data_IF_986065931830
#
_entry.id   IF_986065931830
#
_cell.length_a   1.000
_cell.length_b   1.000
_cell.length_c   1.000
_cell.angle_alpha   90.00
_cell.angle_beta   90.00
_cell.angle_gamma   90.00
#
_symmetry.space_group_name_H-M   'P 1'
#
loop_
_entity.id
_entity.type
_entity.pdbx_description
1 polymer ?
2 non-polymer ?
3 non-polymer ?
4 water ?
#
# COMPACT_ATOMS: atom_id res chain seq x y z
N UNK A 1 20.68 -16.67 9.10
CA UNK A 1 19.64 -16.55 8.06
C UNK A 1 18.29 -16.78 8.68
N UNK A 2 17.39 -15.87 8.32
CA UNK A 2 16.03 -15.92 8.72
C UNK A 2 15.24 -16.04 7.47
N UNK A 3 14.00 -16.47 7.65
CA UNK A 3 13.11 -16.57 6.55
C UNK A 3 12.30 -15.30 6.40
N UNK A 4 12.07 -14.88 5.16
CA UNK A 4 11.10 -13.79 4.92
C UNK A 4 10.19 -14.13 3.74
N UNK A 5 8.89 -13.92 3.86
CA UNK A 5 8.00 -13.95 2.69
C UNK A 5 7.62 -12.53 2.25
N UNK A 6 7.96 -12.22 1.00
CA UNK A 6 7.77 -10.87 0.50
C UNK A 6 6.81 -10.87 -0.68
N UNK A 7 5.77 -10.04 -0.64
CA UNK A 7 4.90 -9.85 -1.81
C UNK A 7 5.26 -8.65 -2.64
N UNK A 8 5.32 -8.84 -3.95
CA UNK A 8 5.40 -7.71 -4.88
C UNK A 8 4.03 -7.21 -5.24
N UNK A 9 3.73 -5.98 -4.83
CA UNK A 9 2.42 -5.39 -5.04
C UNK A 9 2.52 -4.01 -5.72
N UNK A 10 1.66 -3.75 -6.70
CA UNK A 10 1.75 -2.48 -7.38
C UNK A 10 0.65 -2.44 -8.44
N UNK A 11 0.49 -1.26 -9.06
CA UNK A 11 -0.46 -1.07 -10.14
C UNK A 11 -0.07 -1.98 -11.31
N UNK A 12 -1.06 -2.29 -12.20
CA UNK A 12 -0.72 -2.93 -13.48
C UNK A 12 0.38 -2.17 -14.20
N UNK A 13 1.31 -2.91 -14.77
CA UNK A 13 2.38 -2.35 -15.57
C UNK A 13 3.39 -1.45 -14.88
N UNK A 14 3.73 -1.78 -13.63
CA UNK A 14 4.61 -0.90 -12.82
C UNK A 14 6.02 -1.50 -12.76
N UNK A 15 6.15 -2.70 -13.32
CA UNK A 15 7.42 -3.43 -13.44
C UNK A 15 7.58 -4.57 -12.43
N UNK A 16 6.50 -5.06 -11.82
CA UNK A 16 6.63 -6.13 -10.78
C UNK A 16 7.36 -7.40 -11.28
N UNK A 17 6.89 -7.93 -12.41
CA UNK A 17 7.51 -9.14 -12.96
C UNK A 17 8.95 -8.94 -13.39
N UNK A 18 9.24 -7.78 -13.96
CA UNK A 18 10.61 -7.44 -14.31
C UNK A 18 11.49 -7.50 -13.06
N UNK A 19 11.03 -6.83 -12.00
CA UNK A 19 11.77 -6.86 -10.72
C UNK A 19 11.86 -8.28 -10.19
N UNK A 20 10.74 -9.01 -10.22
CA UNK A 20 10.77 -10.45 -9.85
C UNK A 20 11.91 -11.23 -10.56
N UNK A 21 11.95 -11.11 -11.89
CA UNK A 21 13.00 -11.79 -12.70
C UNK A 21 14.39 -11.37 -12.36
N UNK A 22 14.58 -10.09 -12.06
CA UNK A 22 15.88 -9.60 -11.60
C UNK A 22 16.29 -10.19 -10.27
N UNK A 23 15.39 -10.18 -9.28
CA UNK A 23 15.75 -10.70 -7.95
C UNK A 23 16.04 -12.21 -7.99
N UNK A 24 15.27 -12.95 -8.78
CA UNK A 24 15.34 -14.41 -8.77
C UNK A 24 16.30 -14.96 -9.82
N UNK A 25 16.70 -14.09 -10.77
CA UNK A 25 17.66 -14.46 -11.81
C UNK A 25 17.01 -15.44 -12.77
N UNK A 26 15.72 -15.21 -13.02
CA UNK A 26 14.89 -16.07 -13.82
C UNK A 26 15.38 -16.20 -15.25
N UNK A 27 15.11 -17.37 -15.80
CA UNK A 27 15.47 -17.67 -17.16
C UNK A 27 14.54 -16.89 -18.09
N UNK A 28 15.11 -16.31 -19.16
CA UNK A 28 14.29 -15.75 -20.26
C UNK A 28 13.47 -16.83 -20.98
N UNK A 41 3.60 -19.29 -9.17
CA UNK A 41 5.08 -19.41 -9.24
C UNK A 41 5.91 -18.55 -8.22
N UNK A 42 6.30 -19.09 -7.06
CA UNK A 42 7.12 -18.34 -6.09
C UNK A 42 8.59 -18.37 -6.41
N UNK A 43 9.26 -17.24 -6.17
CA UNK A 43 10.73 -17.17 -6.26
C UNK A 43 11.42 -17.35 -4.93
N UNK A 44 12.72 -17.57 -4.98
CA UNK A 44 13.54 -17.61 -3.80
C UNK A 44 14.89 -16.99 -4.09
N UNK A 45 15.35 -16.08 -3.23
CA UNK A 45 16.69 -15.50 -3.39
C UNK A 45 17.24 -15.18 -2.00
N UNK A 46 18.54 -14.98 -1.91
CA UNK A 46 19.14 -14.65 -0.64
C UNK A 46 19.46 -13.17 -0.58
N UNK A 47 19.21 -12.57 0.59
CA UNK A 47 19.82 -11.27 0.88
C UNK A 47 20.98 -11.59 1.78
N UNK A 48 21.63 -10.58 2.35
CA UNK A 48 22.67 -10.82 3.35
C UNK A 48 22.16 -11.64 4.55
N UNK A 49 20.97 -11.28 5.06
CA UNK A 49 20.44 -11.91 6.28
C UNK A 49 19.23 -12.87 6.07
N UNK A 50 18.59 -12.84 4.89
CA UNK A 50 17.33 -13.58 4.72
C UNK A 50 17.35 -14.50 3.48
N UNK A 51 16.67 -15.63 3.61
CA UNK A 51 16.15 -16.40 2.48
C UNK A 51 14.76 -15.87 2.21
N UNK A 52 14.59 -15.25 1.06
CA UNK A 52 13.36 -14.58 0.77
C UNK A 52 12.57 -15.42 -0.23
N UNK A 53 11.36 -15.80 0.17
CA UNK A 53 10.35 -16.33 -0.72
C UNK A 53 9.57 -15.10 -1.24
N UNK A 54 9.59 -14.94 -2.58
CA UNK A 54 9.05 -13.80 -3.30
C UNK A 54 7.82 -14.18 -4.09
N UNK A 55 6.75 -13.42 -3.88
CA UNK A 55 5.47 -13.68 -4.56
C UNK A 55 5.13 -12.51 -5.49
N UNK A 56 5.02 -12.80 -6.80
CA UNK A 56 4.65 -11.81 -7.81
C UNK A 56 3.12 -11.66 -7.83
N UNK A 57 2.55 -10.61 -7.26
CA UNK A 57 1.09 -10.57 -7.18
C UNK A 57 0.49 -9.83 -8.38
N UNK A 58 -0.74 -10.22 -8.81
CA UNK A 58 -1.47 -9.49 -9.90
C UNK A 58 -1.63 -7.98 -9.60
N UNK A 59 -1.47 -7.12 -10.60
CA UNK A 59 -1.57 -5.66 -10.39
C UNK A 59 -2.94 -5.21 -9.96
N UNK A 60 -2.99 -4.10 -9.23
CA UNK A 60 -4.28 -3.55 -8.79
C UNK A 60 -4.08 -2.06 -8.58
N UNK A 61 -5.10 -1.25 -8.88
CA UNK A 61 -5.01 0.22 -8.67
C UNK A 61 -5.41 0.62 -7.26
N UNK A 62 -6.02 -0.31 -6.53
CA UNK A 62 -6.67 0.00 -5.29
C UNK A 62 -7.10 -1.26 -4.57
N UNK A 63 -7.09 -1.20 -3.24
CA UNK A 63 -7.60 -2.32 -2.44
C UNK A 63 -9.10 -2.16 -2.11
N UNK A 64 -9.78 -1.23 -2.75
CA UNK A 64 -11.20 -1.03 -2.53
C UNK A 64 -11.94 -1.44 -3.81
N UNK A 65 -12.87 -2.40 -3.68
CA UNK A 65 -13.85 -2.64 -4.77
C UNK A 65 -15.26 -2.57 -4.21
N UNK A 66 -16.06 -1.72 -4.84
CA UNK A 66 -17.45 -1.50 -4.47
C UNK A 66 -18.39 -2.38 -5.32
N UNK A 67 -17.86 -2.87 -6.45
CA UNK A 67 -18.58 -3.71 -7.43
C UNK A 67 -17.62 -4.32 -8.48
N UNK A 68 -17.71 -5.63 -8.70
CA UNK A 68 -16.88 -6.31 -9.72
C UNK A 68 -17.47 -7.66 -10.20
N UNK A 73 -4.64 -7.82 -12.57
CA UNK A 73 -5.72 -8.80 -12.68
C UNK A 73 -6.20 -9.33 -11.30
N UNK A 74 -6.64 -8.43 -10.41
CA UNK A 74 -6.77 -8.79 -8.99
C UNK A 74 -7.69 -7.98 -8.03
N UNK A 75 -8.35 -8.73 -7.15
CA UNK A 75 -8.43 -8.36 -5.74
C UNK A 75 -7.71 -9.50 -5.00
N UNK A 76 -6.95 -10.24 -5.81
CA UNK A 76 -6.10 -11.33 -5.34
C UNK A 76 -5.01 -10.79 -4.38
N UNK A 77 -4.33 -9.71 -4.79
CA UNK A 77 -3.29 -9.13 -3.93
C UNK A 77 -3.87 -8.77 -2.57
N UNK A 78 -5.04 -8.13 -2.54
CA UNK A 78 -5.69 -7.71 -1.29
C UNK A 78 -5.95 -8.91 -0.40
N UNK A 79 -6.56 -9.94 -0.97
CA UNK A 79 -6.79 -11.15 -0.18
C UNK A 79 -5.48 -11.78 0.25
N UNK A 80 -4.48 -11.78 -0.63
CA UNK A 80 -3.16 -12.24 -0.22
C UNK A 80 -2.57 -11.40 0.97
N UNK A 81 -2.65 -10.07 0.84
CA UNK A 81 -2.16 -9.09 1.86
C UNK A 81 -2.78 -9.35 3.23
N UNK A 82 -4.09 -9.51 3.23
CA UNK A 82 -4.85 -9.72 4.47
C UNK A 82 -4.77 -11.15 5.05
N UNK A 83 -4.16 -12.08 4.30
CA UNK A 83 -4.04 -13.47 4.74
C UNK A 83 -2.94 -13.64 5.78
N UNK A 84 -2.02 -12.68 5.81
CA UNK A 84 -0.91 -12.71 6.74
C UNK A 84 0.23 -13.56 6.23
N UNK A 85 0.13 -14.02 4.99
CA UNK A 85 1.18 -14.86 4.42
C UNK A 85 2.48 -14.03 4.24
N UNK A 86 2.33 -12.77 3.84
CA UNK A 86 3.53 -11.93 3.61
C UNK A 86 4.05 -11.32 4.91
N UNK A 87 5.33 -11.41 5.14
CA UNK A 87 5.95 -10.66 6.23
C UNK A 87 6.14 -9.18 5.85
N UNK A 88 6.45 -8.93 4.57
CA UNK A 88 6.81 -7.58 4.11
C UNK A 88 6.32 -7.44 2.70
N UNK A 89 6.03 -6.22 2.28
CA UNK A 89 5.76 -5.97 0.87
C UNK A 89 6.78 -5.12 0.19
N UNK A 90 7.01 -5.41 -1.09
CA UNK A 90 7.71 -4.47 -1.95
C UNK A 90 6.63 -3.84 -2.78
N UNK A 91 6.40 -2.53 -2.55
CA UNK A 91 5.42 -1.81 -3.32
C UNK A 91 6.12 -1.20 -4.52
N UNK A 92 5.83 -1.73 -5.72
CA UNK A 92 6.47 -1.33 -6.95
C UNK A 92 5.67 -0.16 -7.50
N UNK A 93 6.35 0.99 -7.60
CA UNK A 93 5.67 2.23 -7.94
C UNK A 93 6.29 2.78 -9.20
N UNK A 94 5.44 3.17 -10.15
CA UNK A 94 5.97 3.75 -11.37
C UNK A 94 6.22 5.24 -11.17
N UNK A 95 7.50 5.63 -11.12
CA UNK A 95 7.94 7.02 -10.90
C UNK A 95 7.39 8.00 -11.90
N UNK A 96 7.06 7.52 -13.12
CA UNK A 96 6.56 8.41 -14.16
C UNK A 96 5.09 8.76 -14.02
N UNK A 97 4.39 8.08 -13.10
CA UNK A 97 3.01 8.31 -12.79
C UNK A 97 2.79 8.25 -11.28
N UNK A 98 3.58 9.04 -10.55
CA UNK A 98 3.66 8.94 -9.10
C UNK A 98 2.33 9.08 -8.40
N UNK A 99 1.58 10.13 -8.72
CA UNK A 99 0.39 10.47 -7.94
C UNK A 99 -0.68 9.38 -8.05
N UNK A 100 -0.82 8.88 -9.27
CA UNK A 100 -1.74 7.78 -9.53
C UNK A 100 -1.31 6.52 -8.78
N UNK A 101 0.00 6.26 -8.76
CA UNK A 101 0.51 5.02 -8.12
C UNK A 101 0.40 5.05 -6.61
N UNK A 102 0.53 6.26 -6.05
CA UNK A 102 0.49 6.47 -4.59
C UNK A 102 -0.81 6.20 -3.87
N UNK A 103 -1.90 6.11 -4.61
CA UNK A 103 -3.17 5.73 -4.00
C UNK A 103 -3.07 4.34 -3.36
N UNK A 104 -2.62 3.35 -4.12
CA UNK A 104 -2.39 2.03 -3.54
C UNK A 104 -1.35 2.03 -2.40
N UNK A 105 -0.24 2.73 -2.61
CA UNK A 105 0.78 2.87 -1.55
C UNK A 105 0.17 3.36 -0.23
N UNK A 106 -0.58 4.46 -0.26
CA UNK A 106 -1.26 4.91 0.95
C UNK A 106 -2.15 3.87 1.62
N UNK A 107 -2.80 3.04 0.81
CA UNK A 107 -3.69 2.04 1.43
C UNK A 107 -2.90 1.03 2.18
N UNK A 108 -1.79 0.61 1.58
CA UNK A 108 -0.89 -0.32 2.22
C UNK A 108 -0.34 0.28 3.50
N UNK A 109 0.04 1.56 3.47
CA UNK A 109 0.65 2.17 4.68
C UNK A 109 -0.43 2.34 5.78
N UNK A 110 -1.65 2.67 5.38
CA UNK A 110 -2.78 2.73 6.36
C UNK A 110 -3.03 1.38 6.99
N UNK A 111 -2.94 0.33 6.19
CA UNK A 111 -2.99 -1.03 6.69
C UNK A 111 -1.83 -1.38 7.68
N UNK A 112 -0.65 -0.77 7.50
CA UNK A 112 0.46 -0.96 8.45
C UNK A 112 1.37 -2.16 8.19
N UNK A 113 1.11 -2.93 7.14
CA UNK A 113 2.04 -4.05 6.79
C UNK A 113 3.43 -3.48 6.45
N UNK A 114 4.51 -4.06 7.04
CA UNK A 114 5.86 -3.57 6.75
C UNK A 114 6.09 -3.50 5.24
N UNK A 115 6.53 -2.36 4.75
CA UNK A 115 6.81 -2.28 3.30
C UNK A 115 7.95 -1.39 2.92
N UNK A 116 8.42 -1.64 1.70
CA UNK A 116 9.49 -0.89 1.10
C UNK A 116 8.90 -0.47 -0.24
N UNK A 117 9.09 0.80 -0.59
CA UNK A 117 8.73 1.30 -1.94
C UNK A 117 9.90 1.08 -2.91
N UNK A 118 9.63 0.31 -3.99
CA UNK A 118 10.61 0.18 -5.08
C UNK A 118 10.11 1.21 -6.11
N UNK A 119 10.81 2.34 -6.18
CA UNK A 119 10.40 3.45 -7.03
C UNK A 119 11.09 3.16 -8.37
N UNK A 120 10.31 2.56 -9.27
CA UNK A 120 10.79 1.96 -10.51
C UNK A 120 10.54 2.93 -11.70
N UNK A 121 11.03 2.57 -12.89
CA UNK A 121 10.86 3.38 -14.10
C UNK A 121 11.40 4.85 -13.97
N UNK A 122 12.50 5.02 -13.23
CA UNK A 122 13.05 6.35 -12.94
C UNK A 122 13.75 6.94 -14.18
N UNK A 123 14.18 6.05 -15.07
CA UNK A 123 14.65 6.44 -16.43
C UNK A 123 13.54 7.09 -17.26
N UNK A 124 12.33 6.54 -17.23
CA UNK A 124 11.15 7.14 -17.88
C UNK A 124 10.73 8.48 -17.22
N UNK A 125 10.70 8.48 -15.88
CA UNK A 125 10.43 9.70 -15.15
C UNK A 125 11.43 10.82 -15.60
N UNK A 126 12.72 10.51 -15.57
CA UNK A 126 13.76 11.44 -16.00
C UNK A 126 13.54 12.00 -17.44
N UNK A 127 13.18 11.14 -18.39
CA UNK A 127 12.82 11.56 -19.77
C UNK A 127 11.62 12.50 -19.82
N UNK A 128 10.62 12.26 -18.98
CA UNK A 128 9.53 13.20 -18.92
C UNK A 128 9.75 14.39 -18.00
N UNK A 129 11.00 14.65 -17.62
CA UNK A 129 11.37 15.78 -16.74
C UNK A 129 10.71 15.75 -15.31
N UNK A 130 10.45 14.54 -14.83
CA UNK A 130 9.89 14.35 -13.47
C UNK A 130 11.08 14.28 -12.50
N UNK A 131 11.02 15.06 -11.44
CA UNK A 131 12.04 15.09 -10.41
C UNK A 131 11.37 14.63 -9.11
N UNK A 132 11.93 13.62 -8.45
CA UNK A 132 11.34 13.15 -7.14
C UNK A 132 12.48 13.16 -6.13
N UNK A 133 12.26 13.83 -4.98
CA UNK A 133 13.21 13.72 -3.88
C UNK A 133 12.91 12.36 -3.11
N UNK A 134 13.74 11.36 -3.36
CA UNK A 134 13.57 10.00 -2.85
C UNK A 134 13.44 9.97 -1.32
N UNK A 135 14.37 10.61 -0.59
CA UNK A 135 14.30 10.53 0.87
C UNK A 135 13.25 11.40 1.49
N UNK A 136 12.90 12.50 0.80
CA UNK A 136 11.74 13.28 1.24
C UNK A 136 10.46 12.43 1.15
N UNK A 137 10.30 11.73 0.05
CA UNK A 137 9.14 10.82 -0.08
C UNK A 137 9.14 9.76 1.02
N UNK A 138 10.28 9.14 1.25
CA UNK A 138 10.41 8.13 2.31
C UNK A 138 10.01 8.69 3.64
N UNK A 139 10.40 9.96 3.94
CA UNK A 139 10.06 10.49 5.25
C UNK A 139 8.54 10.83 5.34
N UNK A 140 7.97 11.31 4.24
CA UNK A 140 6.51 11.51 4.20
C UNK A 140 5.72 10.18 4.28
N UNK A 141 6.22 9.11 3.68
CA UNK A 141 5.48 7.84 3.74
C UNK A 141 5.68 7.03 5.03
N UNK A 142 6.83 7.23 5.63
CA UNK A 142 7.26 6.41 6.75
C UNK A 142 7.80 5.01 6.44
N UNK A 143 8.33 4.82 5.24
CA UNK A 143 8.96 3.54 4.87
C UNK A 143 10.07 3.85 3.90
N UNK A 144 11.03 2.96 3.71
CA UNK A 144 12.11 3.19 2.76
C UNK A 144 11.61 3.32 1.31
N UNK A 145 12.32 4.15 0.55
CA UNK A 145 12.05 4.31 -0.90
C UNK A 145 13.37 4.02 -1.56
N UNK A 146 13.36 3.00 -2.43
CA UNK A 146 14.52 2.53 -3.09
C UNK A 146 14.32 2.83 -4.60
N UNK A 147 15.17 3.70 -5.17
CA UNK A 147 15.05 4.03 -6.58
C UNK A 147 15.61 2.88 -7.45
N UNK A 148 14.87 2.50 -8.50
CA UNK A 148 15.25 1.40 -9.36
C UNK A 148 15.09 1.78 -10.84
N UNK A 149 15.90 1.11 -11.64
CA UNK A 149 15.57 0.90 -13.04
C UNK A 149 15.67 -0.61 -13.23
N UNK A 150 14.54 -1.29 -13.10
CA UNK A 150 14.50 -2.77 -13.00
C UNK A 150 15.00 -3.48 -14.27
N UNK A 151 14.77 -2.87 -15.44
CA UNK A 151 15.22 -3.46 -16.72
C UNK A 151 16.75 -3.45 -16.75
N UNK A 152 17.37 -2.51 -16.01
CA UNK A 152 18.84 -2.38 -16.00
C UNK A 152 19.48 -3.04 -14.76
N UNK A 153 18.66 -3.61 -13.88
CA UNK A 153 19.17 -4.15 -12.63
C UNK A 153 19.70 -3.07 -11.69
N UNK A 154 19.32 -1.81 -11.94
CA UNK A 154 19.85 -0.69 -11.13
C UNK A 154 19.05 -0.55 -9.85
N UNK A 155 19.73 -0.58 -8.71
CA UNK A 155 19.09 -0.41 -7.40
C UNK A 155 18.72 -1.69 -6.65
N UNK A 156 18.97 -2.84 -7.27
CA UNK A 156 18.56 -4.13 -6.70
C UNK A 156 19.31 -4.42 -5.44
N UNK A 157 20.62 -4.17 -5.45
CA UNK A 157 21.40 -4.37 -4.22
C UNK A 157 20.91 -3.51 -3.07
N UNK A 158 20.58 -2.25 -3.34
CA UNK A 158 20.06 -1.38 -2.27
C UNK A 158 18.72 -1.90 -1.81
N UNK A 159 17.92 -2.43 -2.74
CA UNK A 159 16.61 -2.98 -2.32
C UNK A 159 16.83 -4.14 -1.33
N UNK A 160 17.79 -5.02 -1.62
CA UNK A 160 18.08 -6.17 -0.77
C UNK A 160 18.54 -5.76 0.65
N UNK A 161 19.35 -4.72 0.73
CA UNK A 161 19.74 -4.18 2.04
C UNK A 161 18.53 -3.68 2.78
N UNK A 162 17.61 -3.02 2.08
CA UNK A 162 16.44 -2.45 2.76
C UNK A 162 15.53 -3.59 3.32
N UNK A 163 15.40 -4.69 2.60
CA UNK A 163 14.63 -5.85 3.10
C UNK A 163 15.24 -6.42 4.37
N UNK A 164 16.57 -6.43 4.49
CA UNK A 164 17.25 -6.86 5.77
C UNK A 164 17.12 -5.85 6.92
N UNK A 165 17.00 -4.58 6.56
CA UNK A 165 16.97 -3.54 7.62
C UNK A 165 15.63 -3.03 8.07
N UNK A 166 14.64 -3.04 7.17
CA UNK A 166 13.37 -2.49 7.52
C UNK A 166 12.56 -3.48 8.36
N UNK A 167 12.08 -3.00 9.51
CA UNK A 167 11.30 -3.81 10.44
C UNK A 167 9.85 -3.42 10.52
N UNK A 168 9.58 -2.12 10.67
CA UNK A 168 8.22 -1.61 10.81
C UNK A 168 8.15 -0.24 10.24
N UNK A 169 7.06 0.05 9.54
CA UNK A 169 6.83 1.38 9.01
C UNK A 169 6.70 2.37 10.19
N UNK A 170 7.01 3.64 9.94
CA UNK A 170 6.83 4.66 10.97
C UNK A 170 5.33 4.85 11.20
N UNK A 171 4.97 5.08 12.45
CA UNK A 171 3.58 5.27 12.85
C UNK A 171 3.08 6.72 12.64
N UNK A 172 2.87 7.12 11.39
CA UNK A 172 2.45 8.46 11.03
C UNK A 172 0.96 8.47 10.87
N UNK A 173 0.36 9.61 11.18
CA UNK A 173 -1.00 9.94 10.81
C UNK A 173 -0.80 10.32 9.36
N UNK A 174 -1.25 9.48 8.44
CA UNK A 174 -0.99 9.85 7.03
C UNK A 174 -2.12 10.73 6.57
N UNK A 175 -3.33 10.18 6.54
CA UNK A 175 -4.49 10.85 5.97
C UNK A 175 -5.25 11.52 7.13
N UNK A 176 -5.79 12.69 6.86
CA UNK A 176 -6.37 13.57 7.91
C UNK A 176 -7.87 13.41 7.77
N UNK A 177 -8.46 12.42 8.44
CA UNK A 177 -9.88 12.12 8.20
C UNK A 177 -10.75 12.95 9.17
N UNK A 178 -11.89 13.50 8.71
CA UNK A 178 -12.84 14.15 9.64
C UNK A 178 -13.10 13.23 10.84
N UNK A 179 -13.04 13.78 12.06
CA UNK A 179 -13.26 12.95 13.24
C UNK A 179 -14.57 12.07 13.24
N UNK A 180 -15.70 12.58 12.71
CA UNK A 180 -16.88 11.69 12.73
C UNK A 180 -16.60 10.35 12.01
N UNK A 181 -15.84 10.40 10.91
CA UNK A 181 -15.49 9.21 10.12
C UNK A 181 -14.67 8.21 10.88
N UNK A 182 -13.69 8.70 11.66
CA UNK A 182 -12.88 7.86 12.53
C UNK A 182 -13.63 7.32 13.78
N UNK A 183 -14.53 8.11 14.37
CA UNK A 183 -15.41 7.68 15.47
C UNK A 183 -16.13 6.38 15.03
N UNK A 184 -16.85 6.47 13.93
CA UNK A 184 -17.63 5.37 13.44
C UNK A 184 -16.82 4.21 12.86
N UNK A 185 -15.64 4.50 12.30
CA UNK A 185 -14.72 3.42 11.89
C UNK A 185 -14.21 2.64 13.09
N UNK A 186 -13.90 3.36 14.19
CA UNK A 186 -13.30 2.77 15.40
C UNK A 186 -14.27 1.96 16.24
N UNK A 187 -15.54 2.37 16.21
CA UNK A 187 -16.59 1.55 16.80
C UNK A 187 -16.61 0.16 16.14
N UNK A 188 -16.51 0.12 14.81
CA UNK A 188 -16.50 -1.15 14.06
C UNK A 188 -15.24 -1.95 14.36
N UNK A 189 -14.12 -1.25 14.43
CA UNK A 189 -12.86 -1.85 14.89
C UNK A 189 -12.98 -2.46 16.29
N UNK A 190 -14.06 -2.09 17.00
CA UNK A 190 -14.34 -2.65 18.33
C UNK A 190 -15.18 -3.96 18.26
N UNK A 191 -16.16 -3.97 17.36
CA UNK A 191 -16.92 -5.17 17.05
C UNK A 191 -16.00 -6.31 16.67
N UNK A 192 -15.37 -6.17 15.50
CA UNK A 192 -14.73 -7.25 14.76
C UNK A 192 -13.72 -8.15 15.51
N UNK A 193 -13.25 -9.13 14.86
CA UNK A 193 -12.43 -10.24 15.14
C UNK A 193 -11.38 -10.18 16.19
N UNK A 194 -10.95 -9.09 16.68
CA UNK A 194 -10.12 -8.80 17.84
C UNK A 194 -8.78 -9.41 17.98
N UNK A 195 -8.47 -10.28 17.09
CA UNK A 195 -7.27 -11.07 16.87
C UNK A 195 -6.34 -10.24 15.98
N UNK A 196 -7.13 -9.72 15.01
CA UNK A 196 -6.77 -8.85 13.95
C UNK A 196 -6.41 -7.52 14.53
N UNK A 197 -5.21 -7.06 14.24
CA UNK A 197 -4.61 -5.89 14.92
C UNK A 197 -5.38 -4.57 14.72
N UNK A 198 -5.27 -3.64 15.69
CA UNK A 198 -6.08 -2.39 15.72
C UNK A 198 -5.97 -1.57 14.44
N UNK A 199 -4.74 -1.37 13.98
CA UNK A 199 -4.47 -0.66 12.73
C UNK A 199 -5.25 -1.29 11.56
N UNK A 200 -5.19 -2.62 11.43
CA UNK A 200 -5.97 -3.36 10.42
C UNK A 200 -7.49 -3.24 10.63
N UNK A 201 -7.93 -3.26 11.89
CA UNK A 201 -9.35 -3.08 12.25
C UNK A 201 -9.94 -1.73 11.85
N UNK A 202 -9.24 -0.63 12.18
CA UNK A 202 -9.66 0.71 11.76
C UNK A 202 -9.67 0.82 10.23
N UNK A 203 -8.65 0.21 9.60
CA UNK A 203 -8.57 0.13 8.13
C UNK A 203 -9.78 -0.62 7.54
N UNK A 204 -10.06 -1.80 8.10
CA UNK A 204 -11.28 -2.55 7.71
C UNK A 204 -12.55 -1.71 7.91
N UNK A 205 -12.64 -1.00 9.02
CA UNK A 205 -13.80 -0.12 9.26
C UNK A 205 -13.95 1.09 8.36
N UNK A 206 -12.83 1.68 7.92
CA UNK A 206 -12.95 2.75 6.90
C UNK A 206 -13.28 2.19 5.53
N UNK A 207 -12.76 1.00 5.24
CA UNK A 207 -13.08 0.28 4.00
C UNK A 207 -14.58 -0.04 3.96
N UNK A 208 -15.12 -0.46 5.10
CA UNK A 208 -16.57 -0.69 5.20
C UNK A 208 -17.34 0.61 4.92
N UNK A 209 -16.91 1.71 5.55
CA UNK A 209 -17.59 2.99 5.37
C UNK A 209 -17.48 3.51 3.95
N UNK A 210 -16.49 3.04 3.19
CA UNK A 210 -16.40 3.40 1.77
C UNK A 210 -17.24 2.53 0.83
N UNK A 211 -17.81 1.45 1.37
CA UNK A 211 -18.56 0.48 0.57
C UNK A 211 -17.73 -0.67 0.00
N UNK A 212 -16.62 -1.01 0.65
CA UNK A 212 -15.85 -2.18 0.18
C UNK A 212 -16.59 -3.46 0.56
N UNK A 213 -16.73 -4.33 -0.45
CA UNK A 213 -17.52 -5.55 -0.34
C UNK A 213 -16.73 -6.70 0.32
N UNK A 214 -15.41 -6.68 0.20
CA UNK A 214 -14.59 -7.78 0.72
C UNK A 214 -14.27 -7.71 2.20
N UNK A 215 -14.47 -6.54 2.81
CA UNK A 215 -13.97 -6.32 4.18
C UNK A 215 -14.86 -6.86 5.32
N UNK A 216 -16.17 -6.94 5.10
CA UNK A 216 -17.12 -7.56 6.03
C UNK A 216 -16.74 -9.01 6.35
N UNK A 217 -16.26 -9.72 5.32
CA UNK A 217 -15.80 -11.09 5.48
C UNK A 217 -14.67 -11.22 6.50
N UNK A 218 -14.06 -10.09 6.85
CA UNK A 218 -12.87 -10.07 7.73
C UNK A 218 -13.16 -9.43 9.07
N UNK A 219 -14.44 -9.12 9.28
CA UNK A 219 -14.87 -8.42 10.49
C UNK A 219 -14.98 -9.22 11.74
N UNK A 220 -16.12 -9.69 12.16
CA UNK A 220 -16.48 -10.32 13.41
C UNK A 220 -17.99 -10.16 13.61
N UNK A 221 -18.46 -9.37 14.63
CA UNK A 221 -19.74 -8.66 14.40
C UNK A 221 -19.55 -7.90 13.08
N UNK A 222 -20.07 -8.55 12.02
CA UNK A 222 -19.58 -8.19 10.69
C UNK A 222 -20.32 -7.16 9.92
N UNK A 223 -21.20 -7.51 9.01
CA UNK A 223 -21.80 -6.60 8.05
C UNK A 223 -22.52 -5.41 8.57
N UNK A 224 -23.78 -5.52 8.76
CA UNK A 224 -24.57 -4.29 8.79
C UNK A 224 -24.83 -3.85 10.22
N UNK A 225 -23.74 -3.95 11.02
CA UNK A 225 -23.42 -3.03 12.11
C UNK A 225 -22.88 -1.76 11.44
N UNK A 226 -22.90 -1.81 10.10
CA UNK A 226 -22.48 -0.77 9.17
C UNK A 226 -23.61 0.22 8.86
N UNK A 227 -24.84 -0.28 8.91
CA UNK A 227 -26.03 0.55 8.65
C UNK A 227 -26.30 1.57 9.76
N UNK A 228 -26.01 1.15 10.99
CA UNK A 228 -26.08 2.02 12.14
C UNK A 228 -25.01 3.11 12.01
N UNK A 229 -23.78 2.67 11.74
CA UNK A 229 -22.64 3.58 11.52
C UNK A 229 -22.91 4.59 10.39
N UNK A 230 -23.38 4.09 9.25
CA UNK A 230 -23.58 4.93 8.07
C UNK A 230 -24.76 5.90 8.19
N UNK A 231 -25.63 5.67 9.18
CA UNK A 231 -26.75 6.56 9.47
C UNK A 231 -26.40 7.53 10.61
N UNK A 232 -25.53 7.08 11.50
CA UNK A 232 -24.92 7.91 12.55
C UNK A 232 -24.10 9.12 12.06
N UNK A 233 -24.16 9.41 10.76
CA UNK A 233 -23.28 10.42 10.14
C UNK A 233 -24.00 11.41 9.20
N UNK A 234 -25.32 11.28 9.07
CA UNK A 234 -26.12 12.15 8.19
C UNK A 234 -26.26 13.58 8.71
N UNK A 235 -26.14 13.74 10.03
CA UNK A 235 -26.04 15.06 10.67
C UNK A 235 -24.70 15.74 10.34
N UNK A 236 -23.76 14.97 9.79
CA UNK A 236 -22.37 15.42 9.64
C UNK A 236 -21.83 15.31 8.21
N UNK A 237 -21.78 14.10 7.66
CA UNK A 237 -21.17 13.89 6.34
C UNK A 237 -22.15 13.34 5.30
N UNK A 238 -22.24 14.04 4.17
CA UNK A 238 -23.17 13.70 3.10
C UNK A 238 -22.90 12.35 2.40
N UNK A 239 -21.71 12.23 1.80
CA UNK A 239 -21.27 10.98 1.21
C UNK A 239 -19.94 10.61 1.86
N UNK A 240 -19.97 9.74 2.90
CA UNK A 240 -18.76 9.30 3.59
C UNK A 240 -17.70 8.70 2.65
N UNK A 241 -18.17 7.95 1.65
CA UNK A 241 -17.29 7.31 0.67
C UNK A 241 -16.47 8.37 -0.07
N UNK A 242 -17.15 9.44 -0.46
CA UNK A 242 -16.52 10.52 -1.20
C UNK A 242 -15.61 11.36 -0.29
N UNK A 243 -15.97 11.47 0.98
CA UNK A 243 -15.21 12.25 1.92
C UNK A 243 -13.90 11.54 2.32
N UNK A 244 -13.98 10.23 2.51
CA UNK A 244 -12.83 9.38 2.77
C UNK A 244 -11.84 9.39 1.58
N UNK A 245 -12.36 9.18 0.37
CA UNK A 245 -11.52 9.18 -0.83
C UNK A 245 -10.87 10.54 -1.02
N UNK A 246 -11.63 11.60 -0.75
CA UNK A 246 -11.11 12.95 -0.96
C UNK A 246 -9.97 13.30 -0.02
N UNK A 247 -10.12 12.98 1.26
CA UNK A 247 -9.08 13.09 2.28
C UNK A 247 -7.82 12.34 1.82
N UNK A 248 -7.96 11.10 1.33
CA UNK A 248 -6.85 10.37 0.70
C UNK A 248 -6.19 11.08 -0.45
N UNK A 249 -6.98 11.55 -1.42
CA UNK A 249 -6.44 12.25 -2.57
C UNK A 249 -5.73 13.55 -2.18
N UNK A 250 -6.33 14.29 -1.25
CA UNK A 250 -5.72 15.48 -0.67
C UNK A 250 -4.32 15.19 -0.08
N UNK A 251 -4.19 14.10 0.67
CA UNK A 251 -2.93 13.67 1.26
C UNK A 251 -1.89 13.41 0.20
N UNK A 252 -2.28 12.63 -0.82
CA UNK A 252 -1.37 12.32 -1.90
C UNK A 252 -0.94 13.53 -2.68
N UNK A 253 -1.87 14.46 -2.93
CA UNK A 253 -1.50 15.68 -3.64
C UNK A 253 -0.49 16.47 -2.83
N UNK A 254 -0.73 16.63 -1.52
CA UNK A 254 0.18 17.34 -0.63
C UNK A 254 1.59 16.69 -0.64
N UNK A 255 1.67 15.37 -0.47
CA UNK A 255 2.96 14.68 -0.69
C UNK A 255 3.65 14.98 -2.04
N UNK A 256 2.93 14.81 -3.17
CA UNK A 256 3.53 15.01 -4.48
C UNK A 256 3.99 16.48 -4.69
N UNK A 257 3.19 17.46 -4.24
CA UNK A 257 3.60 18.84 -4.33
C UNK A 257 4.87 19.15 -3.57
N UNK A 258 5.14 18.41 -2.47
CA UNK A 258 6.33 18.71 -1.64
C UNK A 258 7.59 18.04 -2.16
N UNK A 259 7.45 16.81 -2.62
CA UNK A 259 8.60 15.95 -2.93
C UNK A 259 8.89 15.78 -4.44
N UNK A 260 7.98 16.30 -5.26
CA UNK A 260 8.03 16.17 -6.71
C UNK A 260 7.78 17.55 -7.35
N UNK A 261 7.94 17.66 -8.66
CA UNK A 261 7.67 18.93 -9.36
C UNK A 261 6.22 19.13 -9.84
N UNK A 262 5.23 18.51 -9.16
CA UNK A 262 3.81 18.51 -9.60
C UNK A 262 3.02 19.79 -9.30
N UNK A 263 3.42 20.57 -8.28
CA UNK A 263 2.66 21.79 -7.96
C UNK A 263 2.49 22.72 -9.15
N UNK A 264 3.60 23.01 -9.83
CA UNK A 264 3.53 23.86 -10.99
C UNK A 264 4.03 23.07 -12.20
X LIG B 1 1.31 -6.62 -14.87
X LIG B 1 0.42 -6.04 -13.77
X LIG B 1 1.81 -7.89 -14.26
X LIG B 1 0.58 -6.62 -16.35
X LIG B 1 2.58 -5.59 -15.07
X LIG B 1 4.08 -5.84 -14.23
X LIG B 1 4.59 -7.16 -13.85
X LIG B 1 3.93 -4.48 -13.27
X LIG B 1 5.15 -5.17 -15.32
X LIG B 1 6.37 -5.78 -16.23
X LIG B 1 7.50 -6.29 -15.44
X LIG B 1 5.56 -6.86 -17.01
X LIG B 1 6.72 -4.53 -17.00
X LIG B 1 5.94 -3.83 -18.00
X LIG B 1 6.98 -3.35 -18.96
X LIG B 1 7.84 -2.23 -18.35
X LIG B 1 8.00 -4.36 -19.49
X LIG B 1 8.25 -4.25 -20.92
X LIG B 1 9.32 -3.92 -18.89
X LIG B 1 10.31 -4.12 -19.83
X LIG B 1 9.16 -2.35 -18.67
X LIG B 1 9.84 -1.90 -17.46
X LIG B 1 9.81 -2.44 -16.22
X LIG B 1 10.65 -1.75 -15.40
X LIG B 1 11.22 -0.77 -16.11
X LIG B 1 11.96 0.35 -15.83
X LIG B 1 12.58 0.61 -14.78
X LIG B 1 12.26 1.22 -16.94
X LIG B 1 11.76 1.01 -18.22
X LIG B 1 12.16 1.90 -19.15
X LIG B 1 10.87 0.03 -18.45
X LIG B 1 10.64 -0.88 -17.42
X LIG C 1 3.59 -8.98 -14.11
X LIG D 1 15.51 16.61 0.27
#
# INVERSE_FOLDING_TARGET
>A
MQKLTVGLIGNPNSGKTTLFNQLTGARQRVGNWAGVTVERKEGIFATTDHQVTLVDLPGTYSLTTISSQTSLDEQIACHYILSGDADMLINVVDASNLERNLYLTLQLLELGIPCVVALNMLDIAEKQQVRIDIDALAARLGCPVIPLVSTRGRGIEALKIALDRHQANSDLELVHYPQPLLREADLLAQQMSAQIPPRQRRWLGLQMLEGDIYSRAYAGDAADKLDIALANLSDEIDDPALHIADARYQTIAAICDAVSNTLTAEP
>B hetero
1 GNP PG O1G O2G O3G N3B PB O1B O2B O3A PA O1A O2A O5' C5' C4' O4' C3' O3' C2' O2' C1' N9 C8 N7 C5 C6 O6 N1 C2 N2 N3 C4
>C hetero
1 MG MG
>D hetero
1 MG MG
#
